data_IF_087177857315
#
_entry.id   IF_087177857315
#
_cell.length_a   1.000
_cell.length_b   1.000
_cell.length_c   1.000
_cell.angle_alpha   90.00
_cell.angle_beta   90.00
_cell.angle_gamma   90.00
#
_symmetry.space_group_name_H-M   'P 1'
#
loop_
_entity.id
_entity.type
_entity.pdbx_description
1 polymer ?
#
# COMPACT_ATOMS: atom_id res chain seq x y z
N UNK A 1 -5.71 -11.86 13.93
CA UNK A 1 -5.54 -11.29 12.69
C UNK A 1 -5.06 -11.93 11.65
N UNK A 2 -5.87 -10.82 10.97
CA UNK A 2 -6.12 -11.70 9.12
C UNK A 2 -4.22 -10.60 8.05
N UNK A 3 -3.85 -12.02 7.59
CA UNK A 3 -3.31 -11.56 6.66
C UNK A 3 -3.25 -11.40 5.27
N UNK A 4 -3.16 -10.48 4.44
CA UNK A 4 -3.95 -9.91 2.88
C UNK A 4 -2.66 -10.22 2.05
N UNK A 5 -2.65 -11.05 0.85
CA UNK A 5 -2.00 -11.03 -0.16
C UNK A 5 -2.42 -9.86 -1.12
N UNK A 6 -1.26 -9.33 -2.58
CA UNK A 6 -1.58 -8.00 -3.31
C UNK A 6 -3.48 -8.34 -3.80
N UNK A 7 -3.62 -9.44 -4.34
CA UNK A 7 -5.24 -9.42 -4.81
C UNK A 7 -6.22 -9.11 -3.89
N UNK A 8 -5.98 -9.17 -2.77
CA UNK A 8 -7.02 -8.83 -1.66
C UNK A 8 -6.84 -7.40 -1.44
N UNK A 9 -6.01 -6.90 -1.57
CA UNK A 9 -5.61 -5.54 -1.22
C UNK A 9 -6.28 -4.78 -2.62
N UNK A 10 -5.94 -5.52 -3.72
CA UNK A 10 -6.75 -4.75 -5.29
C UNK A 10 -8.16 -4.82 -4.67
N UNK A 11 -9.02 -5.80 -4.02
CA UNK A 11 -10.08 -5.64 -3.83
C UNK A 11 -10.64 -4.88 -3.67
N UNK A 12 -9.85 -4.17 -2.17
CA UNK A 12 -10.45 -3.22 -1.02
C UNK A 12 -9.98 -1.65 -1.41
N UNK A 13 -9.18 -1.44 -2.39
CA UNK A 13 -8.60 -0.08 -2.71
C UNK A 13 -8.90 -0.35 -4.56
N UNK A 14 -8.79 1.02 -4.80
CA UNK A 14 -8.81 1.11 -6.13
C UNK A 14 -7.58 1.13 -6.90
N UNK A 15 -6.19 1.32 -6.07
CA UNK A 15 -4.87 1.91 -6.86
C UNK A 15 -4.43 0.30 -7.62
N UNK A 16 -3.72 0.82 -8.73
CA UNK A 16 -3.31 -0.31 -9.31
C UNK A 16 -2.36 -0.19 -10.10
N UNK A 17 -1.22 -0.85 -10.28
CA UNK A 17 0.24 -0.44 -10.96
C UNK A 17 0.21 0.58 -11.95
N UNK A 18 1.11 1.68 -11.77
CA UNK A 18 2.20 1.18 -10.79
C UNK A 18 1.80 1.93 -9.49
N UNK A 19 1.09 2.23 -9.21
CA UNK A 19 0.61 3.47 -7.96
C UNK A 19 0.38 2.59 -6.73
N UNK A 20 -0.05 1.34 -6.98
CA UNK A 20 -0.27 0.37 -5.77
C UNK A 20 1.15 -0.24 -5.21
N UNK A 21 1.24 0.69 -3.84
CA UNK A 21 2.67 0.80 -3.26
C UNK A 21 2.74 0.14 -1.55
N UNK A 22 1.66 -1.42 -1.22
CA UNK A 22 1.43 -1.86 -0.57
C UNK A 22 1.95 -3.44 -1.10
N UNK A 23 2.56 -4.23 -0.52
CA UNK A 23 2.62 -5.72 -1.11
C UNK A 23 1.67 -6.41 -0.35
N UNK A 24 1.82 -6.59 0.66
CA UNK A 24 0.71 -7.44 1.80
C UNK A 24 0.42 -6.93 3.02
N UNK A 25 -0.52 -7.40 3.55
CA UNK A 25 -0.97 -6.89 4.90
C UNK A 25 -0.63 -8.09 5.49
N UNK A 26 0.46 -7.94 6.89
CA UNK A 26 1.00 -8.86 7.62
C UNK A 26 0.07 -9.25 8.89
N UNK A 27 -0.52 -7.71 9.29
CA UNK A 27 -1.37 -8.07 10.33
C UNK A 27 -2.71 -6.71 10.16
N UNK A 28 -3.81 -6.91 10.64
CA UNK A 28 -5.24 -5.89 10.42
C UNK A 28 -5.93 -6.10 11.42
N UNK A 29 -6.23 -5.15 11.96
CA UNK A 29 -7.74 -4.82 13.19
C UNK A 29 -8.39 -3.55 12.91
N UNK A 30 -9.33 -3.96 11.68
CA UNK A 30 -10.19 -2.71 10.99
C UNK A 30 -10.42 -1.58 11.37
N UNK A 31 -10.02 -0.12 11.02
CA UNK A 31 -10.32 0.82 11.85
C UNK A 31 -9.56 1.15 12.79
N UNK A 32 -8.80 0.55 13.55
CA UNK A 32 -7.75 0.31 14.73
C UNK A 32 -6.04 0.35 14.66
N UNK A 33 -5.80 -1.13 13.87
CA UNK A 33 -4.45 -0.99 13.70
C UNK A 33 -3.84 -1.74 12.13
N UNK A 34 -2.84 -1.58 11.47
CA UNK A 34 -2.76 -1.97 10.66
C UNK A 34 -0.93 -2.11 10.39
N UNK A 35 -0.46 -3.55 9.82
CA UNK A 35 0.99 -3.78 9.56
C UNK A 35 1.21 -4.16 8.23
N UNK A 36 1.80 -3.27 7.23
CA UNK A 36 1.89 -3.86 6.09
C UNK A 36 3.47 -3.93 5.68
N UNK A 37 3.73 -4.15 4.28
CA UNK A 37 4.69 -4.27 4.11
C UNK A 37 5.30 -4.25 2.56
N UNK A 38 6.01 -3.18 2.10
CA UNK A 38 6.37 -2.79 0.66
C UNK A 38 7.68 -3.05 0.54
N UNK A 39 7.97 -3.92 -0.18
CA UNK A 39 9.51 -4.52 -1.04
C UNK A 39 9.61 -3.56 -2.09
N UNK A 40 10.94 -2.70 -1.44
CA UNK A 40 11.39 -1.19 -2.64
C UNK A 40 12.69 -2.17 -3.14
N UNK A 41 12.34 -2.52 -4.59
CA UNK A 41 12.98 -2.94 -5.67
C UNK A 41 13.74 -2.07 -6.70
N UNK A 42 15.26 -2.45 -6.95
CA UNK A 42 16.08 -1.49 -8.12
C UNK A 42 15.40 -1.28 -9.25
N UNK A 43 14.49 -2.35 -9.58
CA UNK A 43 13.98 -2.03 -11.14
C UNK A 43 12.51 -1.18 -10.70
N UNK A 44 12.28 -0.55 -9.39
CA UNK A 44 10.87 0.12 -9.54
C UNK A 44 10.99 1.73 -10.11
N UNK A 45 9.60 2.12 -10.80
CA UNK A 45 9.61 3.44 -11.80
C UNK A 45 10.22 3.80 -11.28
N UNK A 46 10.04 4.71 -10.29
CA UNK A 46 10.67 6.39 -9.46
C UNK A 46 12.05 5.95 -9.58
N UNK A 47 13.06 4.46 -9.60
CA UNK A 47 14.25 4.83 -9.18
C UNK A 47 14.88 5.12 -10.80
N UNK A 48 14.56 5.30 -12.04
CA UNK A 48 15.15 5.91 -13.04
C UNK A 48 15.15 7.63 -12.77
N UNK A 49 14.38 8.27 -11.78
CA UNK A 49 14.57 9.29 -11.88
C UNK A 49 14.88 9.74 -10.55
N UNK A 50 14.93 9.11 -9.61
CA UNK A 50 14.90 9.50 -8.24
C UNK A 50 16.25 8.09 -7.59
N UNK A 51 17.41 8.29 -7.38
CA UNK A 51 18.15 9.30 -8.40
C UNK A 51 19.44 8.84 -9.40
N UNK A 52 19.01 8.79 -10.67
CA UNK A 52 20.20 8.28 -11.64
C UNK A 52 21.53 8.01 -10.92
N UNK A 53 22.25 6.90 -10.98
CA UNK A 53 22.97 6.24 -10.36
C UNK A 53 23.01 6.35 -8.94
N UNK A 54 22.30 6.79 -8.08
CA UNK A 54 21.67 6.75 -6.62
C UNK A 54 20.70 6.58 -6.27
N UNK A 55 20.08 5.47 -6.21
CA UNK A 55 18.25 4.89 -6.23
C UNK A 55 18.16 5.21 -4.90
N UNK A 56 17.09 6.10 -4.44
CA UNK A 56 16.42 6.17 -3.30
C UNK A 56 14.98 6.15 -3.36
N UNK A 57 14.55 5.83 -2.37
CA UNK A 57 12.91 5.81 -2.40
C UNK A 57 12.73 7.36 -1.99
N UNK A 58 11.81 7.91 -2.63
CA UNK A 58 10.99 9.35 -2.35
C UNK A 58 10.14 8.94 -1.32
N UNK A 59 10.32 10.18 -0.29
CA UNK A 59 9.84 9.78 1.16
C UNK A 59 8.07 10.11 0.81
N UNK A 60 7.61 11.01 -0.30
CA UNK A 60 6.53 10.99 -0.45
C UNK A 60 5.71 9.96 -0.80
N UNK A 61 6.47 8.91 -1.05
CA UNK A 61 5.92 7.06 -1.91
C UNK A 61 5.63 6.29 -0.36
N UNK A 62 7.01 7.03 0.21
CA UNK A 62 6.36 5.89 1.88
C UNK A 62 5.26 6.68 2.18
N UNK A 63 5.05 8.17 2.20
CA UNK A 63 3.56 8.47 2.83
C UNK A 63 2.73 8.07 2.58
N UNK A 64 2.60 7.91 1.14
CA UNK A 64 1.48 7.01 0.09
C UNK A 64 0.84 5.66 0.47
N UNK A 65 2.42 5.06 0.34
CA UNK A 65 2.11 3.68 1.14
C UNK A 65 1.47 3.49 2.30
N UNK A 66 1.64 4.37 3.12
CA UNK A 66 1.39 4.42 4.83
C UNK A 66 0.00 4.89 4.54
N UNK A 67 -0.43 5.47 3.41
CA UNK A 67 -2.04 5.93 3.42
C UNK A 67 -2.80 4.81 3.16
N UNK A 68 -2.44 4.21 1.31
CA UNK A 68 -3.06 2.98 1.40
C UNK A 68 -3.40 1.97 2.64
N UNK A 69 -2.26 1.43 2.74
CA UNK A 69 -2.13 0.49 4.06
C UNK A 69 -3.40 1.43 5.00
N UNK A 70 -3.74 2.46 5.75
CA UNK A 70 -4.60 3.01 6.65
C UNK A 70 -6.01 2.87 5.60
N UNK A 71 -5.81 2.95 4.42
CA UNK A 71 -6.86 2.85 3.47
C UNK A 71 -7.81 1.54 3.39
N UNK A 72 -7.14 0.28 3.28
CA UNK A 72 -7.29 -0.66 3.85
C UNK A 72 -7.86 -1.35 5.10
N UNK A 73 -6.91 -0.62 5.41
CA UNK A 73 -7.49 -0.85 7.72
C UNK A 73 -9.18 -0.15 7.82
N UNK A 74 -9.70 0.92 7.30
CA UNK A 74 -10.73 1.66 7.48
C UNK A 74 -11.87 0.94 6.54
N UNK A 75 -11.24 0.82 4.95
CA UNK A 75 -12.39 -0.09 3.92
C UNK A 75 -12.73 -1.24 4.56
N UNK A 76 -12.47 -2.09 5.01
CA UNK A 76 -12.76 -3.44 5.82
C UNK A 76 -13.70 -2.80 6.94
N UNK A 77 -13.98 -1.86 6.66
CA UNK A 77 -14.95 -1.75 8.41
C UNK A 77 -16.59 -1.78 7.55
N UNK A 78 -17.55 -2.73 8.12
CA UNK A 78 -18.85 -2.97 7.61
C UNK A 78 -19.68 -1.25 6.52
N UNK A 79 -19.63 -0.23 7.26
CA UNK A 79 -20.28 0.95 7.29
C UNK A 79 -19.24 1.25 5.72
N UNK A 80 -18.24 1.04 5.55
CA UNK A 80 -16.97 1.52 4.62
C UNK A 80 -16.90 0.59 3.17
N UNK A 81 -17.56 -1.04 3.35
CA UNK A 81 -17.27 -1.94 2.27
C UNK A 81 -17.63 -1.42 0.93
N UNK A 82 -17.11 -1.57 0.00
CA UNK A 82 -17.53 -1.49 -1.32
C UNK A 82 -17.27 0.45 -1.58
N UNK A 83 -16.83 1.22 -0.56
CA UNK A 83 -16.54 2.64 -0.55
C UNK A 83 -15.06 2.79 -1.69
N UNK A 84 -15.21 4.31 -2.20
CA UNK A 84 -13.82 4.16 -2.93
C UNK A 84 -13.56 5.52 -2.22
N UNK A 85 -12.05 5.48 -2.20
CA UNK A 85 -11.14 6.36 -1.64
C UNK A 85 -10.55 7.17 -2.45
#
# INVERSE_FOLDING_TARGET
>A
MKKLIRKDIENIIPHRKPFILIDEVLEVEPGKRIVALKHVRKDEYYFKGHFPGNPVMPGVLMIEAIAQAGAVAVLMLPQYFGKIV
#
